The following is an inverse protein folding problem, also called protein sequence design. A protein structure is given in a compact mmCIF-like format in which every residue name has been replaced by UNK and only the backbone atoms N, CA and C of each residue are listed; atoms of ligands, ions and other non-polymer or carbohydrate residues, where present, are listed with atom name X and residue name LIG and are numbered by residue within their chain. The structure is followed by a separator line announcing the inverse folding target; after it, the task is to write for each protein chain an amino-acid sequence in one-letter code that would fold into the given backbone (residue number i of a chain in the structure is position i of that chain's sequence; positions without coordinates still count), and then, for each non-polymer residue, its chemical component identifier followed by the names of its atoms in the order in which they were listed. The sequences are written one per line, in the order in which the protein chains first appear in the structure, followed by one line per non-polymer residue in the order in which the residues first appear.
data_IF_290095771294
#
_entry.id   IF_290095771294
#
_cell.length_a   1.000
_cell.length_b   1.000
_cell.length_c   1.000
_cell.angle_alpha   90.00
_cell.angle_beta   90.00
_cell.angle_gamma   90.00
#
_symmetry.space_group_name_H-M   'P 1'
#
loop_
_entity.id
_entity.type
_entity.pdbx_description
1 polymer ?
#
# COMPACT_ATOMS: atom_id res chain seq x y z
N UNK A 1 -21.88 3.94 -12.65
CA UNK A 1 -20.29 3.56 -13.31
C UNK A 1 -19.16 2.63 -12.70
N UNK A 2 -19.09 1.24 -12.45
CA UNK A 2 -17.86 0.41 -11.67
C UNK A 2 -16.82 1.22 -12.36
N UNK A 3 -15.76 1.84 -11.38
CA UNK A 3 -14.50 2.07 -11.72
C UNK A 3 -13.32 1.17 -11.14
N UNK A 4 -12.87 0.60 -11.93
CA UNK A 4 -11.40 -0.87 -11.90
C UNK A 4 -10.36 0.29 -11.32
N UNK A 5 -9.45 -0.22 -9.87
CA UNK A 5 -8.19 0.11 -9.78
C UNK A 5 -7.57 -1.04 -8.98
N UNK A 6 -6.26 -1.01 -9.97
CA UNK A 6 -5.39 -2.41 -9.90
C UNK A 6 -4.30 -2.00 -10.11
N UNK A 7 -3.36 -1.64 -9.18
CA UNK A 7 -2.01 -1.63 -9.22
C UNK A 7 -1.05 -3.30 -10.20
N UNK A 8 -0.80 -2.65 -11.24
CA UNK A 8 -0.39 -3.65 -12.41
C UNK A 8 0.93 -4.27 -11.85
N UNK A 9 1.16 -5.33 -11.39
CA UNK A 9 1.46 -6.24 -10.44
C UNK A 9 1.87 -6.14 -9.06
N UNK A 10 1.05 -5.75 -8.38
CA UNK A 10 0.93 -5.38 -7.08
C UNK A 10 1.29 -6.74 -6.16
N UNK A 11 2.11 -6.18 -5.25
CA UNK A 11 2.78 -7.07 -4.26
C UNK A 11 4.08 -8.17 -4.90
N UNK A 12 4.69 -7.79 -6.07
CA UNK A 12 5.80 -8.50 -7.25
C UNK A 12 6.54 -7.87 -6.69
N UNK A 13 7.68 -8.93 -7.05
CA UNK A 13 9.54 -8.11 -6.67
C UNK A 13 9.23 -6.80 -7.97
N UNK A 14 8.88 -6.68 -8.91
CA UNK A 14 9.25 -5.54 -9.73
C UNK A 14 7.87 -4.67 -9.98
N UNK A 15 6.46 -5.26 -9.30
CA UNK A 15 5.54 -4.21 -9.28
C UNK A 15 5.27 -3.33 -7.46
N UNK A 16 4.27 -2.35 -7.91
CA UNK A 16 4.01 -2.06 -6.25
C UNK A 16 4.07 -2.94 -5.00
N UNK A 17 4.86 -2.84 -4.12
CA UNK A 17 5.03 -3.68 -2.87
C UNK A 17 5.70 -2.79 -1.71
N UNK A 18 4.72 -3.30 -0.46
CA UNK A 18 5.32 -2.95 1.21
C UNK A 18 6.77 -3.68 1.13
N UNK A 19 6.83 -4.47 2.46
CA UNK A 19 7.94 -5.47 2.80
C UNK A 19 7.49 -6.87 2.01
N UNK A 20 6.55 -7.13 1.31
CA UNK A 20 6.20 -8.34 1.01
C UNK A 20 5.68 -8.87 1.48
N UNK A 21 5.33 -9.08 3.14
CA UNK A 21 4.60 -9.87 4.12
C UNK A 21 3.07 -9.56 3.72
N UNK A 22 2.93 -8.12 3.82
CA UNK A 22 1.50 -7.50 3.84
C UNK A 22 0.57 -7.07 2.64
N UNK A 23 1.47 -7.48 1.44
CA UNK A 23 1.46 -6.84 0.31
C UNK A 23 -0.05 -7.55 -0.31
N UNK A 24 -0.37 -9.03 -0.05
CA UNK A 24 -0.90 -9.59 -0.68
C UNK A 24 -2.36 -9.11 0.02
N UNK A 25 -2.58 -8.94 1.43
CA UNK A 25 -3.91 -8.54 1.92
C UNK A 25 -4.41 -6.94 1.56
N UNK A 26 -3.16 -6.26 1.39
CA UNK A 26 -3.34 -5.02 0.82
C UNK A 26 -3.71 -5.03 -0.55
N UNK A 27 -3.29 -5.42 -1.67
CA UNK A 27 -3.47 -5.42 -2.70
C UNK A 27 -4.81 -5.81 -3.01
N UNK A 28 -5.08 -7.40 -2.43
CA UNK A 28 -6.46 -8.09 -2.20
C UNK A 28 -7.55 -6.65 -1.61
N UNK A 29 -7.30 -6.08 -1.13
CA UNK A 29 -7.85 -5.21 -0.18
C UNK A 29 -8.76 -3.73 -1.29
N UNK A 30 -7.40 -3.89 -2.00
CA UNK A 30 -7.71 -2.90 -3.54
C UNK A 30 -8.60 -3.04 -4.01
N UNK A 31 -8.29 -4.31 -4.44
CA UNK A 31 -9.72 -5.16 -5.57
C UNK A 31 -10.90 -4.96 -4.75
N UNK A 32 -10.80 -5.51 -4.10
CA UNK A 32 -12.20 -5.63 -3.68
C UNK A 32 -13.08 -4.57 -2.99
N UNK A 33 -12.15 -3.23 -2.71
CA UNK A 33 -12.16 -1.81 -2.37
C UNK A 33 -13.13 -1.64 -4.27
N UNK A 34 -12.82 -1.71 -4.93
CA UNK A 34 -13.14 -1.78 -6.71
C UNK A 34 -14.16 -1.92 -6.77
N UNK A 35 -14.67 -3.13 -6.49
CA UNK A 35 -15.97 -3.90 -6.45
C UNK A 35 -17.08 -3.43 -5.85
N UNK A 36 -16.57 -3.09 -4.03
CA UNK A 36 -17.67 -2.81 -3.33
C UNK A 36 -18.11 -1.22 -3.03
N UNK A 37 -17.03 -0.64 -3.24
CA UNK A 37 -16.75 0.59 -2.63
C UNK A 37 -16.65 1.18 -1.13
N UNK A 38 -16.04 -0.26 -0.53
CA UNK A 38 -16.44 -0.47 1.27
C UNK A 38 -15.05 0.09 1.83
N UNK A 39 -14.81 1.24 2.06
CA UNK A 39 -14.46 2.56 2.67
C UNK A 39 -13.75 1.79 4.18
N UNK A 40 -14.78 1.19 4.70
CA UNK A 40 -14.00 0.55 5.97
C UNK A 40 -13.31 -1.02 5.65
N UNK A 41 -13.63 -1.48 4.44
CA UNK A 41 -12.42 -2.28 4.40
C UNK A 41 -10.53 -1.75 4.13
N UNK A 42 -10.80 -0.39 3.42
CA UNK A 42 -9.36 0.38 3.44
C UNK A 42 -9.25 1.07 4.81
N UNK A 43 -10.18 1.26 5.20
CA UNK A 43 -9.42 1.88 7.17
C UNK A 43 -9.12 0.54 7.51
N UNK A 44 -9.95 -0.70 7.71
CA UNK A 44 -9.06 -1.60 8.60
C UNK A 44 -7.73 -2.41 8.03
N UNK A 45 -7.48 -1.92 6.40
CA UNK A 45 -6.26 -2.19 6.02
C UNK A 45 -5.21 -1.49 6.43
N UNK A 46 -5.35 -0.37 6.58
CA UNK A 46 -4.36 0.94 6.69
C UNK A 46 -4.29 0.62 8.08
N UNK A 47 -4.92 0.14 9.12
CA UNK A 47 -4.73 -0.10 10.78
C UNK A 47 -3.90 -1.18 10.81
N UNK A 48 -3.99 -2.28 9.85
CA UNK A 48 -3.13 -3.56 9.99
C UNK A 48 -1.93 -3.57 10.86
N UNK A 49 -1.45 -4.25 11.67
CA UNK A 49 -0.16 -4.30 11.98
C UNK A 49 0.75 -4.43 11.34
N UNK A 50 1.90 -3.75 11.06
CA UNK A 50 3.05 -4.26 9.98
C UNK A 50 3.96 -3.50 10.26
N UNK A 51 5.46 -4.49 10.55
CA UNK A 51 6.80 -3.26 10.57
C UNK A 51 7.09 -2.80 10.04
N UNK A 52 6.68 -2.80 8.39
CA UNK A 52 7.09 -1.70 7.46
C UNK A 52 6.43 -0.84 7.41
N UNK A 53 5.42 -0.35 8.06
CA UNK A 53 4.49 0.95 8.51
C UNK A 53 5.26 2.18 9.44
N UNK A 54 5.96 1.62 10.21
CA UNK A 54 6.98 2.79 11.38
C UNK A 54 7.79 3.24 9.77
N UNK A 55 8.53 2.65 9.13
CA UNK A 55 9.43 3.00 7.85
C UNK A 55 8.75 3.86 7.45
N UNK A 56 7.50 3.31 6.89
CA UNK A 56 7.01 4.40 5.93
C UNK A 56 6.59 5.95 6.50
N UNK A 57 6.31 5.64 8.03
CA UNK A 57 5.61 6.71 8.62
C UNK A 57 7.50 7.58 8.52
N UNK A 58 8.16 6.91 8.96
CA UNK A 58 9.45 8.00 8.66
C UNK A 58 10.08 8.08 7.67
N UNK A 59 9.72 7.63 6.32
CA UNK A 59 10.12 8.16 5.31
C UNK A 59 9.05 9.56 5.00
N UNK A 60 7.60 9.35 5.02
CA UNK A 60 6.96 10.37 4.52
C UNK A 60 7.25 11.57 5.75
N UNK A 61 7.81 11.59 6.98
CA UNK A 61 7.85 12.33 7.95
C UNK A 61 9.57 13.53 7.45
N UNK A 62 10.51 12.44 6.96
CA UNK A 62 11.83 13.21 6.63
C UNK A 62 12.26 13.01 5.48
N UNK A 63 11.68 12.67 4.75
CA UNK A 63 11.82 12.95 2.84
C UNK A 63 11.91 14.34 2.51
N UNK A 64 12.57 14.96 2.27
CA UNK A 64 13.11 16.43 1.87
C UNK A 64 12.93 16.07 0.15
N UNK A 65 12.66 16.64 -0.45
CA UNK A 65 11.96 17.15 -2.12
C UNK A 65 13.53 16.72 -2.83
N UNK A 66 14.82 16.86 -2.10
CA UNK A 66 15.71 16.49 -3.28
C UNK A 66 15.90 14.70 -2.79
N UNK A 67 15.00 14.43 -3.68
CA UNK A 67 14.90 12.89 -4.66
C UNK A 67 16.05 12.13 -4.45
N UNK A 68 16.13 11.51 -3.02
CA UNK A 68 17.03 10.85 -2.64
C UNK A 68 16.33 9.75 -1.81
N UNK A 69 16.04 8.20 -2.22
CA UNK A 69 15.24 7.17 -1.09
C UNK A 69 15.91 7.43 0.29
N UNK A 70 15.24 7.51 1.65
CA UNK A 70 15.89 7.52 2.54
C UNK A 70 15.84 5.52 2.98
N UNK A 71 15.57 4.83 2.48
CA UNK A 71 15.14 3.55 2.62
C UNK A 71 15.47 3.09 0.80
N UNK A 72 15.68 1.22 1.31
CA UNK A 72 16.21 0.83 0.23
C UNK A 72 15.52 -0.06 -0.24
#
# INVERSE_FOLDING_TARGET
VHILCDPVGGGQARGPHNCGICDRDIVKGISDYSLTADVGLLRALAEMDCACKEEWEFVLKNEKPFCMPLTR
#
